data_IF_404875460927
#
_entry.id   IF_404875460927
#
_cell.length_a   1.000
_cell.length_b   1.000
_cell.length_c   1.000
_cell.angle_alpha   90.00
_cell.angle_beta   90.00
_cell.angle_gamma   90.00
#
_symmetry.space_group_name_H-M   'P 1'
#
loop_
_entity.id
_entity.type
_entity.pdbx_description
1 polymer ?
#
# COMPACT_ATOMS: atom_id res chain seq x y z
N UNK A 1 -65.59 -45.31 23.04
CA UNK A 1 -64.68 -46.54 23.17
C UNK A 1 -64.00 -46.15 22.05
N UNK A 2 -62.22 -45.82 22.63
CA UNK A 2 -61.50 -46.45 21.70
C UNK A 2 -61.21 -46.28 20.21
N UNK A 3 -60.76 -45.29 20.06
CA UNK A 3 -58.76 -45.38 19.42
C UNK A 3 -58.73 -46.05 17.87
N UNK A 4 -58.65 -45.26 17.08
CA UNK A 4 -56.63 -45.39 16.49
C UNK A 4 -56.38 -44.13 15.69
N UNK A 5 -55.31 -43.65 15.96
CA UNK A 5 -54.44 -42.78 15.16
C UNK A 5 -53.20 -43.31 14.86
N UNK A 6 -52.72 -43.18 13.73
CA UNK A 6 -51.63 -43.40 12.76
C UNK A 6 -51.34 -42.42 11.68
N UNK A 7 -50.63 -41.66 12.08
CA UNK A 7 -50.28 -40.76 11.45
C UNK A 7 -48.33 -40.98 11.68
N UNK A 8 -47.46 -40.68 10.65
CA UNK A 8 -46.10 -40.97 9.92
C UNK A 8 -45.12 -39.79 10.71
N UNK A 9 -44.02 -40.33 10.88
CA UNK A 9 -43.21 -39.41 11.39
C UNK A 9 -42.44 -38.85 10.48
N UNK A 10 -42.23 -37.64 10.47
CA UNK A 10 -41.26 -36.66 9.75
C UNK A 10 -40.33 -36.27 10.01
N UNK A 11 -39.07 -36.74 9.74
CA UNK A 11 -37.80 -36.51 9.87
C UNK A 11 -37.36 -35.20 9.19
N UNK A 12 -36.96 -34.29 9.99
CA UNK A 12 -37.20 -32.84 10.02
C UNK A 12 -35.25 -32.91 9.92
N UNK A 13 -34.60 -32.37 8.29
CA UNK A 13 -33.42 -32.39 7.89
C UNK A 13 -32.39 -31.68 9.26
N UNK A 14 -31.13 -32.55 9.73
CA UNK A 14 -29.99 -31.28 9.82
C UNK A 14 -29.87 -30.69 8.66
N UNK A 15 -29.54 -29.60 9.20
CA UNK A 15 -29.24 -28.14 8.15
C UNK A 15 -27.41 -28.58 8.71
N UNK A 16 -27.18 -28.83 7.37
CA UNK A 16 -25.48 -28.92 7.35
C UNK A 16 -25.50 -27.51 7.09
N UNK A 17 -24.68 -26.07 8.05
CA UNK A 17 -24.73 -25.12 7.54
C UNK A 17 -23.19 -25.33 6.95
N UNK A 18 -22.76 -25.52 6.16
CA UNK A 18 -21.99 -24.76 4.81
C UNK A 18 -21.39 -23.34 5.36
N UNK A 19 -20.20 -23.42 6.53
CA UNK A 19 -20.11 -22.28 6.92
C UNK A 19 -18.80 -22.30 5.72
N UNK A 20 -19.16 -21.25 4.25
CA UNK A 20 -17.91 -21.39 3.32
C UNK A 20 -17.29 -20.28 4.16
N UNK A 21 -16.41 -20.63 4.89
CA UNK A 21 -14.58 -20.15 4.62
C UNK A 21 -14.34 -19.50 3.21
N UNK A 22 -14.88 -18.55 2.95
CA UNK A 22 -14.94 -18.12 1.62
C UNK A 22 -13.67 -17.75 1.50
N UNK A 23 -12.80 -18.08 0.50
CA UNK A 23 -11.39 -17.87 0.36
C UNK A 23 -11.97 -16.11 -0.48
N UNK A 24 -11.48 -14.87 0.18
CA UNK A 24 -12.00 -13.42 -0.04
C UNK A 24 -11.48 -13.35 -1.47
N UNK A 25 -12.50 -13.25 -2.63
CA UNK A 25 -12.37 -13.47 -4.13
C UNK A 25 -11.54 -11.96 -4.09
N UNK A 26 -12.16 -10.96 -3.62
CA UNK A 26 -11.60 -9.93 -3.79
C UNK A 26 -9.86 -9.93 -3.25
N UNK A 27 -9.47 -10.24 -2.56
CA UNK A 27 -7.91 -10.50 -2.07
C UNK A 27 -7.46 -11.39 -2.88
N UNK A 28 -8.23 -12.72 -3.62
CA UNK A 28 -7.55 -13.37 -4.19
C UNK A 28 -7.06 -12.34 -5.88
N UNK A 29 -7.97 -11.84 -6.17
CA UNK A 29 -7.96 -10.93 -7.43
C UNK A 29 -6.88 -10.26 -7.10
N UNK A 30 -7.36 -9.33 -6.30
CA UNK A 30 -6.05 -7.87 -5.74
C UNK A 30 -4.49 -8.74 -6.13
N UNK A 31 -4.52 -10.10 -4.98
CA UNK A 31 -3.01 -10.59 -5.08
C UNK A 31 -2.95 -11.12 -6.04
N UNK A 32 -3.43 -11.24 -7.45
CA UNK A 32 -2.95 -11.74 -8.97
C UNK A 32 -2.31 -10.89 -9.26
N UNK A 33 -2.86 -9.39 -9.04
CA UNK A 33 -1.71 -8.47 -9.57
C UNK A 33 -2.32 -7.89 -11.30
N UNK A 34 -3.32 -8.35 -11.40
CA UNK A 34 -3.76 -8.65 -12.93
C UNK A 34 -4.16 -6.70 -13.36
N UNK A 35 -3.86 -6.39 -14.56
CA UNK A 35 -3.77 -5.11 -14.80
C UNK A 35 -5.45 -5.26 -15.27
N UNK A 36 -5.83 -4.01 -14.55
CA UNK A 36 -7.11 -3.52 -15.07
C UNK A 36 -8.43 -4.21 -14.29
N UNK A 37 -7.86 -4.87 -13.55
CA UNK A 37 -8.90 -5.30 -12.48
C UNK A 37 -9.41 -4.19 -11.59
N UNK A 38 -10.91 -3.92 -10.93
CA UNK A 38 -10.86 -2.95 -10.27
C UNK A 38 -11.21 -3.62 -8.42
N UNK A 39 -10.78 -3.27 -7.74
CA UNK A 39 -11.71 -3.33 -6.21
C UNK A 39 -12.41 -2.50 -5.75
N UNK A 40 -13.80 -2.12 -5.14
CA UNK A 40 -14.07 -1.32 -3.82
C UNK A 40 -13.28 -1.00 -2.34
N UNK A 41 -13.04 -0.29 -2.24
CA UNK A 41 -12.58 0.00 -1.10
C UNK A 41 -13.01 1.33 0.04
N UNK A 42 -12.60 1.61 0.91
CA UNK A 42 -13.46 2.19 1.98
C UNK A 42 -12.27 3.20 1.90
N UNK A 43 -11.84 4.47 2.28
CA UNK A 43 -10.98 5.50 2.91
C UNK A 43 -11.58 5.14 4.25
N UNK A 44 -10.18 4.73 5.17
CA UNK A 44 -10.07 4.46 6.32
C UNK A 44 -9.91 6.16 7.13
N UNK A 45 -8.49 6.49 6.30
CA UNK A 45 -8.06 7.49 6.84
C UNK A 45 -7.50 8.08 5.41
N UNK A 46 -7.15 9.87 6.03
CA UNK A 46 -6.27 10.31 5.21
C UNK A 46 -5.43 11.53 5.84
N UNK A 47 -4.26 11.83 5.31
CA UNK A 47 -3.19 12.42 6.30
C UNK A 47 -2.31 13.37 5.34
N UNK A 48 -2.44 14.86 5.27
CA UNK A 48 -2.14 15.61 4.13
C UNK A 48 -0.53 16.11 4.60
N UNK A 49 0.32 15.95 3.70
CA UNK A 49 1.78 16.00 4.07
C UNK A 49 2.26 16.48 2.69
N UNK A 50 3.26 17.18 2.79
CA UNK A 50 4.05 17.86 1.81
C UNK A 50 3.49 18.24 0.34
N UNK A 51 1.74 18.49 0.11
CA UNK A 51 1.10 18.31 -0.92
C UNK A 51 0.71 17.07 -1.30
N UNK A 52 0.52 16.30 -0.37
CA UNK A 52 -0.11 14.70 -1.03
C UNK A 52 -0.92 14.66 0.00
N UNK A 53 -2.27 13.87 -0.56
CA UNK A 53 -2.65 12.74 0.57
C UNK A 53 -2.15 11.61 0.37
N UNK A 54 -2.04 10.72 1.87
CA UNK A 54 -1.38 10.00 2.23
C UNK A 54 -3.15 9.18 2.90
N UNK A 55 -3.42 8.13 2.12
CA UNK A 55 -4.44 7.49 2.31
C UNK A 55 -4.72 6.24 2.61
N UNK A 56 -5.47 5.79 3.57
CA UNK A 56 -5.08 4.17 4.09
C UNK A 56 -6.52 3.95 3.35
N UNK A 57 -6.85 2.45 2.85
CA UNK A 57 -7.82 2.28 1.88
C UNK A 57 -7.83 0.67 2.85
N UNK A 58 -9.05 0.50 2.97
CA UNK A 58 -9.33 -0.76 3.92
C UNK A 58 -10.48 -1.77 3.02
N UNK A 59 -10.13 -2.76 2.12
CA UNK A 59 -10.80 -3.87 1.43
C UNK A 59 -11.03 -5.14 2.83
N UNK A 60 -11.87 -6.03 2.16
CA UNK A 60 -11.96 -6.70 3.15
C UNK A 60 -10.68 -8.04 3.88
N UNK A 61 -10.19 -7.45 5.11
CA UNK A 61 -9.07 -8.35 5.41
C UNK A 61 -7.75 -7.75 4.88
N UNK A 62 -7.37 -6.94 4.36
CA UNK A 62 -6.44 -6.47 3.69
C UNK A 62 -5.88 -4.39 3.88
N UNK A 63 -5.01 -3.99 3.80
CA UNK A 63 -5.39 -2.35 3.88
C UNK A 63 -4.08 -1.63 2.62
N UNK A 64 -4.25 -0.98 2.09
CA UNK A 64 -3.60 -0.25 1.07
C UNK A 64 -3.29 1.23 1.66
N UNK A 65 -2.10 1.51 1.19
CA UNK A 65 -1.63 2.84 1.81
C UNK A 65 -1.69 3.89 0.10
N UNK A 66 -1.66 4.43 -0.34
CA UNK A 66 -1.43 5.09 -1.14
C UNK A 66 -1.37 6.73 -1.08
N UNK A 67 -0.95 7.21 -1.98
CA UNK A 67 -0.11 8.26 -2.23
C UNK A 67 -0.99 9.80 -3.45
N UNK A 68 -1.76 10.50 -3.19
CA UNK A 68 -2.57 11.15 -4.35
C UNK A 68 -1.88 12.34 -4.37
N UNK A 69 -2.29 13.53 -5.16
CA UNK A 69 -1.97 14.48 -5.62
C UNK A 69 -2.94 15.46 -4.67
N UNK A 70 -2.45 16.22 -3.55
CA UNK A 70 -3.67 17.04 -2.79
C UNK A 70 -4.27 18.33 -3.58
N UNK A 71 -5.35 17.55 -4.71
CA UNK A 71 -6.06 19.00 -5.53
C UNK A 71 -7.59 18.39 -5.09
N UNK A 72 -8.50 19.19 -5.21
CA UNK A 72 -9.61 19.34 -5.01
C UNK A 72 -10.40 18.01 -5.29
N UNK A 73 -10.07 17.41 -6.35
CA UNK A 73 -10.46 15.91 -6.78
C UNK A 73 -10.51 15.17 -5.80
N UNK A 74 -8.93 14.62 -5.60
CA UNK A 74 -8.52 13.48 -4.54
C UNK A 74 -8.82 13.88 -3.45
N UNK A 75 -9.24 15.76 -3.19
CA UNK A 75 -9.42 15.93 -1.44
C UNK A 75 -11.36 15.20 -1.26
N UNK A 76 -11.89 15.71 -2.45
CA UNK A 76 -13.51 14.91 -2.74
C UNK A 76 -13.76 14.06 -2.36
N UNK A 77 -12.72 13.06 -3.03
CA UNK A 77 -12.89 11.36 -3.45
C UNK A 77 -12.56 10.85 -2.14
N UNK A 78 -11.55 11.43 -1.47
CA UNK A 78 -10.94 10.69 -0.42
C UNK A 78 -10.88 11.41 1.18
N UNK A 79 -12.34 11.03 1.18
CA UNK A 79 -12.74 11.34 2.86
C UNK A 79 -12.88 10.08 3.82
N UNK A 80 -12.69 10.14 4.43
CA UNK A 80 -12.90 9.23 5.57
C UNK A 80 -14.29 8.26 5.92
N UNK A 81 -14.61 7.31 5.47
CA UNK A 81 -15.60 6.39 5.11
C UNK A 81 -16.39 6.84 3.88
N UNK A 82 -15.35 7.34 3.07
CA UNK A 82 -15.69 7.42 1.34
C UNK A 82 -15.55 6.02 0.60
N UNK A 83 -16.68 4.92 -0.15
CA UNK A 83 -16.61 4.31 -0.79
C UNK A 83 -15.41 4.68 -2.37
N UNK A 84 -14.51 4.04 -2.20
CA UNK A 84 -13.70 4.25 -3.94
C UNK A 84 -13.92 2.85 -4.44
N UNK A 85 -13.26 3.14 -5.97
CA UNK A 85 -13.09 1.77 -6.62
C UNK A 85 -11.44 2.13 -6.86
N UNK A 86 -10.48 1.07 -6.70
CA UNK A 86 -9.75 1.54 -7.34
C UNK A 86 -9.34 0.36 -8.14
N UNK A 87 -8.72 0.84 -9.15
CA UNK A 87 -8.10 -0.19 -10.72
C UNK A 87 -7.05 0.38 -10.74
N UNK A 88 -6.08 -1.56 -10.73
CA UNK A 88 -5.06 -1.83 -10.87
C UNK A 88 -4.65 -1.24 -12.44
N UNK A 89 -4.32 0.22 -12.73
CA UNK A 89 -4.48 0.83 -13.79
C UNK A 89 -2.81 1.86 -13.62
N UNK A 90 -1.60 1.09 -14.35
CA UNK A 90 -0.36 1.83 -14.43
C UNK A 90 0.42 1.49 -13.11
N UNK A 91 1.72 1.90 -12.78
CA UNK A 91 2.70 1.49 -11.51
C UNK A 91 1.86 1.76 -10.36
N UNK A 92 1.32 2.75 -10.16
CA UNK A 92 0.39 3.06 -8.68
C UNK A 92 -0.73 3.10 -8.65
N UNK A 93 -1.82 2.65 -9.44
CA UNK A 93 -3.29 2.63 -9.45
C UNK A 93 -3.94 4.07 -9.68
N UNK A 94 -5.47 3.74 -9.79
CA UNK A 94 -6.38 4.77 -10.09
C UNK A 94 -7.72 4.70 -9.12
N UNK A 95 -7.69 5.88 -8.60
CA UNK A 95 -9.05 5.64 -7.68
C UNK A 95 -10.46 6.39 -8.79
N UNK A 96 -11.43 6.02 -8.37
CA UNK A 96 -12.39 6.39 -9.42
C UNK A 96 -13.97 6.27 -7.89
N UNK A 97 -14.59 7.56 -8.45
CA UNK A 97 -15.92 7.74 -7.15
C UNK A 97 -16.64 8.57 -7.81
N UNK A 98 -18.19 8.53 -7.95
CA UNK A 98 -18.73 9.66 -8.63
C UNK A 98 -18.87 10.47 -10.54
N UNK A 99 -18.10 9.37 -11.09
CA UNK A 99 -17.57 9.70 -12.66
C UNK A 99 -16.41 10.27 -12.58
N UNK A 100 -15.56 10.80 -11.12
CA UNK A 100 -14.36 11.59 -11.22
C UNK A 100 -13.16 10.67 -11.32
N UNK A 101 -11.74 10.99 -11.54
CA UNK A 101 -11.07 9.70 -11.78
C UNK A 101 -9.48 10.68 -10.58
N UNK A 102 -9.18 10.21 -9.41
CA UNK A 102 -7.61 10.67 -8.98
C UNK A 102 -6.78 9.58 -8.78
N UNK A 103 -5.55 10.15 -9.48
CA UNK A 103 -4.66 9.24 -10.02
C UNK A 103 -3.54 8.79 -8.69
N UNK A 104 -3.32 7.89 -8.46
CA UNK A 104 -2.10 7.49 -7.49
C UNK A 104 -0.90 7.96 -7.95
N UNK A 105 0.14 8.54 -7.37
CA UNK A 105 1.16 8.97 -7.55
C UNK A 105 2.79 8.19 -6.87
N UNK A 106 2.15 7.24 -5.65
CA UNK A 106 3.55 6.21 -4.93
C UNK A 106 2.63 5.23 -4.62
N UNK A 107 3.49 4.45 -4.17
CA UNK A 107 3.61 3.05 -3.48
C UNK A 107 3.72 3.37 -1.75
N UNK A 108 2.74 3.18 -1.25
CA UNK A 108 2.11 2.63 0.14
C UNK A 108 2.44 1.33 0.55
N UNK A 109 2.18 1.01 1.51
CA UNK A 109 2.26 -0.04 1.67
C UNK A 109 3.28 -1.32 1.13
N UNK A 110 4.33 -0.99 1.07
CA UNK A 110 5.36 -1.62 0.11
C UNK A 110 5.81 -2.52 0.14
N UNK A 111 5.30 -3.83 1.39
CA UNK A 111 5.30 -4.91 1.31
C UNK A 111 3.82 -5.63 1.07
N UNK A 112 3.09 -5.12 0.27
CA UNK A 112 1.67 -5.36 -0.28
C UNK A 112 2.50 -5.36 -1.72
N UNK A 113 3.30 -4.46 -2.74
CA UNK A 113 3.51 -4.53 -3.55
C UNK A 113 4.86 -5.53 -3.70
N UNK A 114 5.37 -5.71 -2.53
CA UNK A 114 6.27 -6.46 -2.82
C UNK A 114 5.69 -8.24 -2.93
N UNK A 115 5.24 -8.22 -2.14
CA UNK A 115 4.00 -9.59 -2.34
C UNK A 115 3.01 -10.21 -3.58
N UNK A 116 2.63 -9.03 -4.16
CA UNK A 116 2.01 -9.35 -5.73
C UNK A 116 2.81 -9.65 -7.17
N UNK A 117 3.88 -9.28 -6.54
CA UNK A 117 4.96 -9.83 -7.65
C UNK A 117 5.34 -11.33 -7.70
N UNK A 118 5.58 -11.84 -8.88
CA UNK A 118 5.75 -13.45 -9.19
C UNK A 118 7.21 -13.41 -7.85
N UNK A 119 7.66 -14.19 -7.01
CA UNK A 119 8.54 -14.26 -6.33
C UNK A 119 10.00 -14.51 -7.36
N UNK A 120 10.36 -13.40 -7.46
CA UNK A 120 11.76 -13.71 -7.84
C UNK A 120 12.87 -14.82 -7.27
N UNK A 121 13.01 -15.92 -8.05
CA UNK A 121 13.86 -17.22 -7.32
C UNK A 121 14.27 -16.92 -6.56
N UNK A 122 15.02 -17.10 -5.64
CA UNK A 122 15.74 -17.18 -4.51
C UNK A 122 16.96 -16.81 -4.65
N UNK A 123 16.73 -15.17 -3.84
CA UNK A 123 18.05 -14.28 -4.74
C UNK A 123 19.04 -14.64 -3.53
N UNK A 124 20.48 -15.15 -2.97
CA UNK A 124 21.43 -15.90 -2.06
C UNK A 124 22.00 -14.35 -1.66
N UNK A 125 21.69 -13.21 -2.19
CA UNK A 125 22.54 -12.07 -1.60
C UNK A 125 21.64 -10.85 -1.86
N UNK A 126 21.22 -9.65 -1.01
CA UNK A 126 20.67 -9.01 -0.24
C UNK A 126 20.83 -8.05 -1.70
N UNK A 127 20.34 -7.10 -1.94
CA UNK A 127 20.48 -6.48 -3.11
C UNK A 127 20.40 -5.06 -2.03
N UNK A 128 21.91 -4.11 -2.66
CA UNK A 128 22.11 -2.93 -1.59
C UNK A 128 22.28 -1.83 -2.87
N UNK A 129 22.01 -0.55 -2.75
CA UNK A 129 22.78 0.18 -3.64
C UNK A 129 22.80 1.95 -2.74
N UNK A 130 23.52 2.52 -2.94
CA UNK A 130 24.06 3.91 -2.47
C UNK A 130 22.20 4.56 -3.14
N UNK A 131 21.67 5.02 -2.12
CA UNK A 131 20.77 6.56 -2.15
C UNK A 131 20.97 7.62 -1.60
N UNK A 132 20.97 8.71 -2.42
CA UNK A 132 21.12 9.85 -2.03
C UNK A 132 19.84 10.73 -2.20
N UNK A 133 20.39 11.97 -1.46
CA UNK A 133 19.04 12.42 -1.02
C UNK A 133 18.77 13.20 0.03
N UNK A 134 17.72 14.35 -0.05
CA UNK A 134 17.86 15.45 1.20
C UNK A 134 16.51 15.56 1.99
N UNK A 135 15.90 16.34 2.82
CA UNK A 135 15.11 16.63 3.40
C UNK A 135 14.27 17.61 2.51
N UNK A 136 13.00 16.69 1.96
CA UNK A 136 12.36 18.01 1.45
C UNK A 136 10.74 18.10 2.04
N UNK A 137 10.23 17.71 3.46
CA UNK A 137 9.42 17.46 3.74
C UNK A 137 9.58 17.14 5.23
N UNK A 138 9.05 17.53 6.54
CA UNK A 138 9.19 16.78 7.81
C UNK A 138 8.23 17.21 8.52
N UNK A 139 6.97 16.22 9.46
CA UNK A 139 6.56 16.45 10.76
C UNK A 139 7.03 15.84 11.86
N UNK A 140 5.96 15.52 12.70
CA UNK A 140 6.33 14.84 13.38
C UNK A 140 6.47 13.53 13.64
N UNK A 141 6.07 12.77 12.75
CA UNK A 141 5.53 11.14 12.08
C UNK A 141 6.45 10.84 11.27
N UNK A 142 6.58 11.64 10.27
CA UNK A 142 7.37 11.28 9.14
C UNK A 142 8.47 12.49 8.44
N UNK A 143 9.12 11.56 7.80
CA UNK A 143 10.21 12.63 6.94
C UNK A 143 10.04 12.21 5.52
N UNK A 144 10.05 13.43 5.03
CA UNK A 144 9.92 13.33 3.08
C UNK A 144 11.66 13.56 2.45
N UNK A 145 12.01 12.34 2.00
CA UNK A 145 13.39 12.46 1.33
C UNK A 145 13.70 12.73 -0.08
N UNK A 146 13.63 13.73 -0.81
CA UNK A 146 13.91 13.81 -2.44
C UNK A 146 15.00 13.18 -2.98
N UNK A 147 15.52 12.67 -3.67
CA UNK A 147 16.46 11.91 -4.37
C UNK A 147 16.51 10.67 -5.14
N UNK A 148 17.55 10.35 -5.44
CA UNK A 148 17.93 8.61 -5.95
C UNK A 148 17.21 7.54 -5.21
N UNK A 149 16.30 6.94 -5.18
CA UNK A 149 16.29 5.60 -4.16
C UNK A 149 16.12 4.38 -5.38
N UNK A 150 17.16 3.86 -5.97
CA UNK A 150 17.88 3.13 -7.22
C UNK A 150 16.97 1.57 -6.82
N UNK A 151 16.50 0.85 -5.66
CA UNK A 151 15.98 -0.13 -5.70
C UNK A 151 14.44 -0.84 -5.13
N UNK A 152 14.04 0.80 -5.48
CA UNK A 152 12.50 0.90 -5.75
C UNK A 152 11.79 0.18 -6.89
N UNK A 153 12.81 -0.20 -7.66
CA UNK A 153 12.68 -0.46 -9.50
C UNK A 153 11.60 -2.11 -9.22
N UNK A 154 12.47 -2.51 -7.49
CA UNK A 154 12.13 -3.68 -7.78
C UNK A 154 10.85 -4.22 -6.74
N UNK A 155 10.55 -3.33 -6.41
CA UNK A 155 8.76 -2.72 -6.34
C UNK A 155 7.74 -2.39 -7.13
N UNK A 156 8.67 -2.04 -8.48
CA UNK A 156 7.99 -1.66 -9.84
C UNK A 156 7.49 0.15 -9.60
N UNK A 157 8.35 0.48 -8.55
CA UNK A 157 8.13 2.05 -8.61
C UNK A 157 8.81 2.77 -10.02
N UNK A 158 8.49 3.79 -10.63
CA UNK A 158 9.19 3.89 -11.63
C UNK A 158 9.97 5.42 -11.49
N UNK A 159 9.63 6.30 -10.55
CA UNK A 159 10.76 7.79 -10.32
C UNK A 159 11.69 7.53 -9.89
N UNK A 160 12.88 6.40 -10.36
CA UNK A 160 13.89 6.34 -10.21
C UNK A 160 15.02 6.78 -9.27
N UNK A 161 15.56 7.78 -10.48
CA UNK A 161 16.35 9.24 -10.52
C UNK A 161 15.55 10.42 -9.93
N UNK A 162 14.76 10.04 -9.77
CA UNK A 162 13.60 11.61 -8.60
C UNK A 162 12.58 11.18 -8.10
N UNK A 163 12.80 10.76 -7.05
CA UNK A 163 11.56 10.46 -6.06
C UNK A 163 11.40 10.51 -4.55
N UNK A 164 10.71 10.55 -3.83
CA UNK A 164 10.49 11.38 -2.13
C UNK A 164 10.24 10.03 -2.04
N UNK A 165 10.98 9.64 -0.57
CA UNK A 165 10.95 8.02 -0.03
C UNK A 165 10.48 8.77 1.48
N UNK A 166 9.39 8.44 2.02
CA UNK A 166 8.79 8.48 3.52
C UNK A 166 9.13 7.91 4.05
N UNK A 167 10.11 8.47 5.22
CA UNK A 167 10.74 7.63 6.39
C UNK A 167 10.03 7.64 7.74
N UNK A 168 9.48 6.70 8.50
CA UNK A 168 9.82 7.50 10.49
C UNK A 168 10.77 8.36 10.87
N UNK A 169 9.96 9.51 11.46
CA UNK A 169 10.34 10.60 12.19
C UNK A 169 11.24 9.96 13.49
N UNK A 170 11.74 8.83 13.55
CA UNK A 170 12.12 8.33 15.26
C UNK A 170 13.56 8.14 14.91
N UNK A 171 14.04 8.10 16.20
CA UNK A 171 15.26 8.33 16.88
C UNK A 171 16.16 7.21 15.85
N UNK A 172 15.70 6.20 15.64
CA UNK A 172 16.52 5.20 15.01
C UNK A 172 16.25 5.45 13.22
N UNK A 173 15.69 6.30 12.37
CA UNK A 173 15.67 6.99 11.31
C UNK A 173 16.53 8.23 11.11
N UNK A 174 17.08 8.94 12.33
CA UNK A 174 17.99 10.26 12.70
C UNK A 174 19.03 10.30 11.72
N UNK A 175 19.85 9.10 11.95
CA UNK A 175 21.34 9.21 11.28
C UNK A 175 20.90 9.07 10.00
N UNK A 176 20.31 8.02 8.93
CA UNK A 176 20.31 7.56 7.53
C UNK A 176 19.26 9.44 7.23
N UNK A 177 18.63 10.02 8.22
CA UNK A 177 17.92 11.41 7.45
C UNK A 177 18.88 12.15 7.64
N UNK A 178 19.80 12.48 8.18
CA UNK A 178 20.91 13.65 8.71
C UNK A 178 21.79 13.86 7.49
N UNK A 179 22.45 12.53 7.35
CA UNK A 179 23.42 12.43 6.62
C UNK A 179 23.66 13.06 4.76
N UNK A 180 22.21 12.80 4.32
CA UNK A 180 21.08 12.88 2.95
C UNK A 180 22.16 11.48 2.05
N UNK A 181 22.89 10.57 2.51
CA UNK A 181 23.48 9.45 1.84
C UNK A 181 23.38 8.61 2.89
N UNK A 182 22.96 7.23 2.05
CA UNK A 182 22.56 5.68 2.62
C UNK A 182 22.88 4.53 1.64
N UNK A 183 23.34 3.43 2.23
CA UNK A 183 22.49 2.42 1.99
C UNK A 183 21.42 1.91 1.65
N UNK A 184 21.00 1.65 0.52
CA UNK A 184 19.52 1.44 0.41
C UNK A 184 19.74 -0.36 0.23
N UNK A 185 18.79 -1.41 1.21
CA UNK A 185 19.16 -2.67 0.87
C UNK A 185 17.53 -3.19 0.82
N UNK A 186 17.02 -3.92 0.07
CA UNK A 186 16.14 -4.73 -0.44
C UNK A 186 16.02 -6.00 0.24
N UNK A 187 14.72 -5.79 0.78
CA UNK A 187 14.40 -7.29 1.08
C UNK A 187 13.22 -8.02 0.67
N UNK A 188 13.42 -9.46 0.32
CA UNK A 188 12.24 -9.98 -0.15
C UNK A 188 11.41 -10.86 1.11
N UNK A 189 11.94 -10.77 1.79
CA UNK A 189 10.47 -11.33 3.18
C UNK A 189 10.93 -10.11 4.07
N UNK A 190 9.77 -10.25 5.29
CA UNK A 190 9.70 -9.62 6.31
C UNK A 190 9.03 -8.64 5.76
N UNK A 191 8.86 -7.41 7.02
CA UNK A 191 7.88 -6.41 7.23
C UNK A 191 8.11 -5.00 5.99
N UNK A 192 9.47 -5.23 6.47
CA UNK A 192 10.10 -3.78 5.70
C UNK A 192 11.05 -4.04 4.55
N UNK A 193 10.03 -4.33 3.32
CA UNK A 193 10.88 -4.21 1.74
C UNK A 193 12.17 -3.70 1.28
N UNK A 194 12.24 -2.17 1.92
CA UNK A 194 13.64 -1.59 1.99
C UNK A 194 13.80 -0.88 2.92
N UNK A 195 15.17 -0.65 2.86
CA UNK A 195 15.06 0.53 4.23
C UNK A 195 16.95 1.19 4.14
N UNK A 196 16.96 1.98 4.33
CA UNK A 196 18.18 2.84 4.14
C UNK A 196 19.04 2.53 5.68
N UNK A 197 20.52 2.48 5.23
CA UNK A 197 21.11 2.26 6.29
C UNK A 197 22.45 3.23 6.63
N UNK A 198 22.87 3.38 7.58
CA UNK A 198 23.56 4.62 7.81
C UNK A 198 24.33 4.20 9.69
N UNK A 199 25.26 3.97 9.10
CA UNK A 199 26.26 2.95 10.80
C UNK A 199 25.22 2.05 10.83
N UNK A 200 24.68 2.01 11.93
CA UNK A 200 24.00 1.10 13.05
C UNK A 200 22.54 1.47 12.71
N UNK A 201 21.75 2.27 12.11
CA UNK A 201 20.41 2.99 11.79
C UNK A 201 19.64 2.36 11.26
N UNK A 202 18.76 1.11 11.14
CA UNK A 202 17.91 0.95 9.87
C UNK A 202 16.70 1.62 9.94
N UNK A 203 16.71 2.52 9.04
CA UNK A 203 15.40 3.17 8.67
C UNK A 203 14.54 2.91 8.07
N UNK A 204 13.49 2.50 7.89
CA UNK A 204 12.30 1.57 6.57
C UNK A 204 11.79 2.86 6.03
N UNK A 205 11.63 2.09 4.83
CA UNK A 205 11.02 3.24 4.10
C UNK A 205 9.61 2.71 4.28
N UNK A 206 8.82 3.71 4.35
CA UNK A 206 7.41 3.30 4.16
C UNK A 206 6.83 3.38 2.94
N UNK A 207 6.93 4.62 2.02
CA UNK A 207 6.21 4.54 0.43
C UNK A 207 7.81 5.52 0.02
N UNK A 208 7.38 5.51 -1.59
CA UNK A 208 8.27 5.86 -2.16
C UNK A 208 6.74 6.67 -3.37
N UNK A 209 7.14 7.78 -3.33
CA UNK A 209 6.15 8.51 -4.24
C UNK A 209 6.61 9.16 -5.34
N UNK A 210 5.91 9.55 -6.44
CA UNK A 210 7.09 10.55 -7.56
C UNK A 210 6.54 12.22 -7.17
N UNK A 211 7.61 13.03 -7.05
CA UNK A 211 7.43 14.40 -7.09
C UNK A 211 6.50 15.31 -7.82
N UNK A 212 5.63 16.24 -7.66
CA UNK A 212 4.65 16.97 -7.88
C UNK A 212 5.20 17.40 -9.10
N UNK A 213 4.51 18.07 -10.00
CA UNK A 213 4.79 18.85 -10.81
C UNK A 213 4.84 20.17 -10.33
N UNK A 214 5.87 21.12 -10.77
CA UNK A 214 6.45 22.25 -9.73
C UNK A 214 6.23 22.18 -8.49
N UNK A 215 6.45 21.37 -7.86
CA UNK A 215 7.32 21.11 -6.44
C UNK A 215 8.53 21.85 -6.14
N UNK A 216 8.61 22.63 -4.91
CA UNK A 216 9.77 23.80 -5.12
C UNK A 216 10.65 22.37 -4.78
N UNK A 217 11.85 23.02 -5.57
CA UNK A 217 13.39 22.48 -5.66
C UNK A 217 13.87 22.43 -4.47
#
# INVERSE_FOLDING_TARGET
>A
MRRSSAWAAVALATGVSFATNGCNAQKAVWATGLPGTSTSLVVAGVHEAAGYLEATLEGKGWTLDTFTPDDEVCRAMLRPGAAVEYEARGPYGTLSAGGESCRAVGLGSLREWRDRRPNQTTVVMIPRAQADYRIFWSDEQQVFLRGRFPLGSLLGFTGLDDAIAVVPNTAVCRKPIEEGVASMQYYQSGPQPLVLLSGEGQCPILALVQPLPGGRQ
#
